data_IF_306947357170
#
_entry.id   IF_306947357170
#
_cell.length_a   1.000
_cell.length_b   1.000
_cell.length_c   1.000
_cell.angle_alpha   90.00
_cell.angle_beta   90.00
_cell.angle_gamma   90.00
#
_symmetry.space_group_name_H-M   'P 1'
#
loop_
_entity.id
_entity.type
_entity.pdbx_description
1 polymer ?
#
# COMPACT_ATOMS: atom_id res chain seq x y z
N UNK A 1 -6.44 -2.32 10.26
CA UNK A 1 -7.10 -0.84 9.97
C UNK A 1 -8.60 -1.09 9.75
N UNK A 2 -9.22 -0.49 9.93
CA UNK A 2 -10.93 -1.26 9.44
C UNK A 2 -10.78 0.09 7.84
N UNK A 3 -11.86 -0.46 6.75
CA UNK A 3 -11.76 0.43 5.64
C UNK A 3 -11.89 1.47 6.06
N UNK A 4 -12.99 1.64 6.72
CA UNK A 4 -12.82 2.99 6.62
C UNK A 4 -12.38 4.17 7.30
N UNK A 5 -11.14 3.44 8.49
CA UNK A 5 -10.34 4.54 8.75
C UNK A 5 -9.07 4.39 7.95
N UNK A 6 -9.10 3.53 6.55
CA UNK A 6 -8.37 3.95 5.84
C UNK A 6 -8.52 5.04 4.83
N UNK A 7 -9.84 5.02 4.14
CA UNK A 7 -10.31 5.81 3.26
C UNK A 7 -10.33 7.45 3.95
N UNK A 8 -10.57 7.19 5.42
CA UNK A 8 -10.42 9.33 6.00
C UNK A 8 -9.24 8.98 6.11
N UNK A 9 -8.03 8.39 6.11
CA UNK A 9 -6.73 9.12 6.61
C UNK A 9 -6.58 9.41 5.36
N UNK A 10 -6.66 8.65 4.03
CA UNK A 10 -6.86 9.36 2.87
C UNK A 10 -6.70 10.60 2.42
N UNK A 11 -8.22 10.56 3.04
CA UNK A 11 -9.47 11.46 2.67
C UNK A 11 -8.48 12.82 3.22
N UNK A 12 -8.95 12.46 4.32
CA UNK A 12 -7.58 13.75 5.62
C UNK A 12 -6.22 14.89 4.85
N UNK A 13 -5.48 13.10 4.83
CA UNK A 13 -4.36 13.52 4.07
C UNK A 13 -4.20 14.43 2.59
N UNK A 14 -5.53 14.17 1.41
CA UNK A 14 -5.60 14.72 0.95
C UNK A 14 -5.97 16.29 0.59
N UNK A 15 -6.62 16.32 1.41
CA UNK A 15 -6.77 17.85 1.82
C UNK A 15 -6.05 18.74 2.61
N UNK A 16 -5.05 18.03 3.53
CA UNK A 16 -4.11 18.45 4.65
C UNK A 16 -3.08 18.87 3.40
N UNK A 17 -3.15 17.98 2.66
CA UNK A 17 -1.62 18.10 1.20
C UNK A 17 -2.24 18.97 0.49
N UNK A 18 -3.21 19.62 -0.10
CA UNK A 18 -3.93 20.41 -0.72
C UNK A 18 -3.46 21.57 0.15
N UNK A 19 -4.21 21.90 1.03
CA UNK A 19 -4.04 23.21 1.43
C UNK A 19 -3.10 23.62 1.74
N UNK A 20 -2.60 22.60 2.41
CA UNK A 20 -0.87 23.09 2.52
C UNK A 20 -0.01 23.56 1.61
N UNK A 21 -0.40 22.95 0.34
CA UNK A 21 0.64 23.28 -1.14
C UNK A 21 -0.26 24.97 -1.69
N UNK A 22 -1.33 24.74 -1.53
CA UNK A 22 -1.88 26.05 -2.29
C UNK A 22 -1.82 27.50 -1.25
N UNK A 23 -1.34 27.40 0.08
CA UNK A 23 -0.91 28.35 0.75
C UNK A 23 0.15 28.62 0.55
N UNK A 24 1.39 27.41 0.03
CA UNK A 24 2.66 27.79 -0.19
C UNK A 24 2.92 28.70 -1.44
N UNK A 25 2.10 27.81 -2.28
CA UNK A 25 2.51 28.40 -3.90
C UNK A 25 1.77 29.81 -3.80
N UNK A 26 0.86 30.43 -3.32
CA UNK A 26 0.57 31.84 -2.94
C UNK A 26 1.51 32.70 -2.26
N UNK A 27 2.11 32.14 -1.75
CA UNK A 27 3.11 33.02 -1.24
C UNK A 27 4.61 32.85 -1.27
N UNK A 28 4.71 31.97 -2.58
CA UNK A 28 6.10 32.19 -3.23
C UNK A 28 5.99 32.23 -4.90
N UNK A 29 4.76 32.91 -5.34
CA UNK A 29 5.22 33.07 -6.96
C UNK A 29 5.83 32.33 -7.44
N UNK A 30 5.12 30.87 -7.58
CA UNK A 30 5.91 30.16 -8.55
C UNK A 30 5.73 30.43 -10.07
N UNK A 31 7.20 30.83 -11.09
CA UNK A 31 7.22 31.15 -12.14
C UNK A 31 7.05 29.32 -12.52
N UNK A 32 5.61 29.46 -13.50
CA UNK A 32 4.82 28.20 -14.56
C UNK A 32 6.39 27.36 -15.10
N UNK A 33 7.00 26.60 -14.95
CA UNK A 33 8.22 25.67 -15.50
C UNK A 33 7.18 24.47 -15.33
N UNK A 34 8.37 23.37 -16.36
CA UNK A 34 8.09 22.52 -16.73
C UNK A 34 7.51 21.14 -15.46
N UNK A 35 6.33 19.88 -16.48
CA UNK A 35 5.77 19.18 -14.89
C UNK A 35 6.94 18.98 -13.96
N UNK A 36 6.22 19.25 -12.76
CA UNK A 36 6.74 18.56 -11.87
C UNK A 36 7.00 16.96 -11.77
N UNK A 37 8.12 16.52 -12.62
CA UNK A 37 8.47 14.65 -12.61
C UNK A 37 8.13 13.98 -11.25
N UNK A 38 9.04 14.84 -10.22
CA UNK A 38 9.36 14.42 -8.83
C UNK A 38 8.26 13.94 -8.39
N UNK A 39 7.15 14.78 -8.59
CA UNK A 39 5.75 14.58 -7.83
C UNK A 39 5.11 13.35 -8.37
N UNK A 40 5.27 13.14 -9.81
CA UNK A 40 4.88 12.15 -10.53
C UNK A 40 5.43 10.85 -9.42
N UNK A 41 6.36 10.69 -9.35
CA UNK A 41 7.22 10.07 -8.87
C UNK A 41 7.42 9.87 -7.68
N UNK A 42 7.21 10.06 -6.98
CA UNK A 42 6.81 10.39 -5.66
C UNK A 42 5.39 9.77 -5.17
N UNK A 43 4.20 10.14 -5.97
CA UNK A 43 3.18 9.56 -5.83
C UNK A 43 3.08 8.15 -6.38
N UNK A 44 3.86 7.71 -7.42
CA UNK A 44 4.02 6.05 -6.99
C UNK A 44 4.46 5.06 -6.75
N UNK A 45 6.00 5.91 -5.82
CA UNK A 45 6.51 5.51 -4.84
C UNK A 45 5.69 4.15 -3.65
N UNK A 46 4.74 4.67 -3.21
CA UNK A 46 4.12 3.13 -2.52
C UNK A 46 3.48 2.28 -3.53
N UNK A 47 3.45 2.27 -4.85
CA UNK A 47 3.05 1.27 -5.28
C UNK A 47 4.14 0.29 -5.65
N UNK A 48 5.54 0.64 -5.27
CA UNK A 48 6.40 -0.67 -5.26
C UNK A 48 5.98 -1.48 -3.96
N UNK A 49 5.79 -0.76 -2.91
CA UNK A 49 5.72 -1.29 -1.60
C UNK A 49 4.19 -2.05 -1.64
N UNK A 50 3.20 -1.90 -2.61
CA UNK A 50 2.03 -2.57 -2.50
C UNK A 50 2.35 -3.90 -3.31
N UNK A 51 3.11 -3.81 -4.09
CA UNK A 51 3.61 -5.24 -4.82
C UNK A 51 4.67 -5.96 -4.43
N UNK A 52 5.14 -5.28 -3.43
CA UNK A 52 5.99 -6.24 -2.29
C UNK A 52 5.05 -6.79 -1.37
N UNK A 53 4.31 -6.20 -0.86
CA UNK A 53 3.60 -6.75 0.19
C UNK A 53 2.52 -7.86 -0.39
N UNK A 54 2.15 -7.74 -1.79
CA UNK A 54 1.11 -9.03 -2.27
C UNK A 54 1.74 -9.88 -2.69
N UNK A 55 3.15 -10.09 -2.96
CA UNK A 55 4.18 -11.00 -3.24
C UNK A 55 4.51 -11.64 -1.89
N UNK A 56 4.68 -11.32 -1.06
CA UNK A 56 4.78 -11.50 0.42
C UNK A 56 3.59 -12.12 1.12
N UNK A 57 2.61 -11.93 0.86
CA UNK A 57 1.29 -12.49 0.78
C UNK A 57 0.90 -13.96 -0.07
N UNK A 58 1.33 -13.40 -1.50
CA UNK A 58 1.74 -15.22 -2.14
C UNK A 58 2.21 -15.92 -1.39
N UNK A 59 3.65 -15.86 -1.24
CA UNK A 59 4.39 -16.86 -0.74
C UNK A 59 3.56 -17.84 0.68
N UNK A 60 2.87 -17.20 1.64
CA UNK A 60 2.76 -17.31 2.56
C UNK A 60 1.63 -18.34 2.76
N UNK A 61 0.83 -18.94 1.27
CA UNK A 61 -0.06 -19.30 0.97
C UNK A 61 0.45 -21.05 0.98
N UNK A 62 1.55 -21.59 1.02
CA UNK A 62 2.36 -22.46 0.72
C UNK A 62 2.66 -23.15 1.78
N UNK A 63 2.08 -22.77 3.58
CA UNK A 63 2.13 -23.72 4.23
C UNK A 63 1.41 -24.73 4.88
N UNK A 64 2.09 -25.94 4.57
CA UNK A 64 1.45 -27.15 4.51
C UNK A 64 0.85 -27.76 5.94
N UNK A 65 1.42 -26.45 6.90
CA UNK A 65 0.71 -27.40 8.65
C UNK A 65 -0.63 -26.26 8.76
N UNK A 66 -1.18 -26.15 7.93
CA UNK A 66 -2.61 -25.52 7.73
C UNK A 66 -3.96 -26.78 7.99
N UNK A 67 -5.20 -27.08 9.22
CA UNK A 67 -5.92 -28.08 8.44
C UNK A 67 -6.84 -27.19 7.54
N UNK A 68 -7.74 -27.69 6.58
CA UNK A 68 -8.47 -27.50 5.48
C UNK A 68 -9.29 -26.15 6.20
N UNK A 69 -9.85 -26.37 7.18
CA UNK A 69 -10.91 -25.17 7.45
C UNK A 69 -10.45 -24.33 7.77
N UNK A 70 -9.31 -24.04 8.58
CA UNK A 70 -8.06 -22.95 8.89
C UNK A 70 -7.58 -22.60 7.71
N UNK A 71 -6.73 -22.99 6.55
CA UNK A 71 -6.93 -22.99 5.27
C UNK A 71 -7.84 -21.54 4.71
N UNK A 72 -9.02 -22.49 4.67
CA UNK A 72 -9.98 -21.21 4.03
C UNK A 72 -10.17 -20.77 4.56
N UNK A 73 -10.52 -20.61 5.97
CA UNK A 73 -10.40 -18.78 6.58
C UNK A 73 -9.44 -17.90 6.10
N UNK A 74 -8.21 -18.24 6.31
CA UNK A 74 -7.04 -17.70 5.92
C UNK A 74 -7.01 -17.11 4.44
N UNK A 75 -7.33 -18.02 3.67
CA UNK A 75 -7.17 -17.50 2.13
C UNK A 75 -8.61 -16.54 1.65
N UNK A 76 -9.76 -16.60 2.18
CA UNK A 76 -10.85 -15.26 2.38
C UNK A 76 -10.42 -14.39 3.10
N UNK A 77 -9.31 -14.01 4.20
CA UNK A 77 -8.81 -13.08 4.81
C UNK A 77 -7.51 -12.49 3.69
N UNK A 78 -7.05 -13.41 3.31
CA UNK A 78 -5.95 -13.09 2.15
C UNK A 78 -6.20 -12.55 0.79
N UNK A 79 -7.29 -13.35 0.65
CA UNK A 79 -8.45 -12.51 -1.25
C UNK A 79 -8.34 -11.44 -0.49
N UNK A 80 -8.86 -11.30 0.38
CA UNK A 80 -9.50 -9.23 0.57
C UNK A 80 -8.51 -8.36 0.78
N UNK A 81 -7.06 -8.56 1.14
CA UNK A 81 -6.25 -8.10 1.63
C UNK A 81 -5.65 -7.35 0.26
N UNK A 82 -5.48 -8.88 -0.51
CA UNK A 82 -4.81 -8.71 -2.21
C UNK A 82 -5.77 -7.56 -2.71
N UNK A 83 -7.04 -8.01 -3.01
CA UNK A 83 -8.11 -6.97 -3.59
C UNK A 83 -7.93 -5.65 -3.49
N UNK A 84 -7.61 -5.44 -1.63
CA UNK A 84 -7.30 -3.85 -1.76
C UNK A 84 -6.10 -3.60 -1.61
N UNK A 85 -4.92 -4.04 -1.75
CA UNK A 85 -3.46 -3.54 -2.17
C UNK A 85 -4.19 -3.29 -3.59
N UNK A 86 -4.40 -4.38 -4.24
CA UNK A 86 -4.63 -4.01 -6.19
C UNK A 86 -5.50 -3.20 -6.32
N UNK A 87 -6.43 -2.42 -5.38
CA UNK A 87 -6.97 -1.30 -5.30
C UNK A 87 -6.43 -0.17 -5.40
N UNK A 88 -5.49 -0.47 -4.47
CA UNK A 88 -4.67 0.72 -4.22
C UNK A 88 -3.31 0.77 -5.39
N UNK A 89 -2.72 0.02 -5.84
CA UNK A 89 -1.76 0.21 -7.33
C UNK A 89 -3.01 0.85 -8.39
N UNK A 90 -4.06 0.49 -8.27
CA UNK A 90 -5.13 1.31 -9.49
C UNK A 90 -4.93 2.02 -9.42
N UNK A 91 -5.50 2.59 -7.95
CA UNK A 91 -5.83 4.31 -7.72
C UNK A 91 -4.60 5.07 -7.92
N UNK A 92 -3.26 4.42 -7.94
CA UNK A 92 -1.61 5.36 -7.99
C UNK A 92 -1.74 5.45 -9.11
N UNK A 93 -1.73 4.24 -10.24
CA UNK A 93 -1.77 4.46 -11.79
C UNK A 93 -2.87 5.32 -12.29
N UNK A 94 -4.05 5.61 -12.43
CA UNK A 94 -5.24 6.20 -12.27
C UNK A 94 -4.79 7.50 -12.21
N UNK A 95 -4.33 8.02 -10.51
CA UNK A 95 -3.68 9.55 -10.23
C UNK A 95 -2.82 10.01 -10.76
N UNK A 96 -1.50 9.28 -11.14
CA UNK A 96 -0.88 9.90 -11.72
C UNK A 96 -0.99 9.80 -13.69
N UNK A 97 -1.63 9.02 -14.38
CA UNK A 97 -2.39 9.34 -15.49
C UNK A 97 -3.26 10.97 -15.61
N UNK A 98 -4.20 10.60 -14.43
CA UNK A 98 -4.69 12.04 -14.90
C UNK A 98 -4.05 13.12 -14.31
N UNK A 99 -3.18 13.07 -13.86
CA UNK A 99 -2.10 14.16 -12.91
C UNK A 99 -0.95 14.46 -14.20
N UNK A 100 -0.67 13.32 -15.58
CA UNK A 100 0.27 13.85 -16.66
C UNK A 100 -0.68 14.45 -17.41
N UNK A 101 -1.46 14.03 -17.99
CA UNK A 101 -2.20 14.02 -18.85
C UNK A 101 -3.01 15.66 -18.49
N UNK A 102 -3.35 15.89 -17.45
CA UNK A 102 -4.08 17.58 -16.86
C UNK A 102 -2.76 18.58 -17.24
N UNK A 103 -1.59 18.05 -16.89
CA UNK A 103 -0.52 18.95 -17.10
C UNK A 103 -0.28 19.11 -18.63
N UNK A 104 -0.76 18.04 -19.01
CA UNK A 104 -0.19 18.30 -21.19
C UNK A 104 -1.45 19.03 -21.70
N UNK A 105 -2.43 19.37 -21.04
CA UNK A 105 -3.74 19.60 -21.92
C UNK A 105 -3.70 21.25 -21.82
N UNK A 106 -3.44 21.64 -19.74
CA UNK A 106 -3.61 22.42 -19.37
C UNK A 106 -2.76 23.58 -20.00
N UNK A 107 -3.73 25.14 -20.13
CA UNK A 107 -2.32 26.47 -20.74
C UNK A 107 -1.66 26.23 -19.36
N UNK A 108 -0.58 26.75 -19.55
CA UNK A 108 0.40 27.02 -18.06
C UNK A 108 0.72 28.26 -17.80
N UNK A 109 -1.06 28.69 -17.58
CA UNK A 109 -1.18 30.00 -17.02
C UNK A 109 -1.00 29.87 -15.37
N UNK A 110 -0.55 30.90 -14.78
CA UNK A 110 -0.18 31.03 -12.91
C UNK A 110 -0.85 30.42 -12.47
N UNK A 111 -2.49 30.99 -12.69
CA UNK A 111 -3.42 30.48 -11.65
C UNK A 111 -3.73 28.53 -11.68
N UNK A 112 -3.84 28.49 -13.02
CA UNK A 112 -3.72 27.07 -13.13
C UNK A 112 -3.07 26.04 -12.72
N UNK A 113 -1.89 26.52 -13.10
CA UNK A 113 -0.72 25.92 -12.45
C UNK A 113 -0.72 25.76 -10.97
N UNK A 114 -0.99 26.75 -10.28
CA UNK A 114 -0.75 26.66 -8.59
C UNK A 114 -2.36 25.28 -8.33
N UNK A 115 -3.53 25.31 -9.01
CA UNK A 115 -4.13 25.04 -8.52
C UNK A 115 -4.00 22.84 -8.43
N UNK A 116 -2.81 22.43 -10.33
CA UNK A 116 -2.88 21.84 -10.22
C UNK A 116 -1.80 21.35 -9.60
N UNK A 117 -0.84 22.25 -9.02
CA UNK A 117 0.44 21.95 -8.15
C UNK A 117 -0.42 21.52 -6.47
N UNK A 118 -1.50 21.95 -6.24
CA UNK A 118 -2.23 21.81 -5.17
C UNK A 118 -2.94 20.55 -5.32
N UNK A 119 -3.35 20.16 -5.67
CA UNK A 119 -3.99 18.92 -6.59
C UNK A 119 -3.05 17.54 -6.36
N UNK A 120 -1.76 18.04 -7.10
CA UNK A 120 -1.02 16.97 -7.42
C UNK A 120 0.20 16.84 -6.08
N UNK A 121 0.25 17.62 -4.75
CA UNK A 121 0.87 17.35 -3.40
C UNK A 121 -0.41 16.55 -3.02
N UNK A 122 -1.85 17.02 -3.06
CA UNK A 122 -2.96 16.15 -2.22
C UNK A 122 -2.77 14.92 -2.62
N UNK A 123 -2.84 14.25 -3.88
CA UNK A 123 -2.66 12.84 -3.92
C UNK A 123 -1.46 12.62 -3.78
N UNK A 124 -0.13 13.01 -3.67
CA UNK A 124 1.18 12.39 -3.01
C UNK A 124 1.17 12.42 -1.48
N UNK A 125 0.13 13.19 -0.58
CA UNK A 125 0.13 13.12 0.79
C UNK A 125 -0.64 12.26 1.04
N UNK A 126 -1.74 11.70 0.00
CA UNK A 126 -2.75 10.49 0.05
C UNK A 126 -2.45 9.47 0.22
N UNK A 127 -1.20 9.00 -0.76
CA UNK A 127 -0.68 8.31 -1.20
C UNK A 127 0.61 7.69 -0.12
N UNK A 128 0.85 8.66 0.16
CA UNK A 128 2.02 8.62 1.29
C UNK A 128 1.40 7.92 2.57
N UNK A 129 0.23 8.72 3.03
CA UNK A 129 -0.68 8.09 4.02
C UNK A 129 -0.91 6.89 3.85
N UNK A 130 -1.14 6.05 3.16
CA UNK A 130 -1.76 4.34 2.51
C UNK A 130 -0.29 3.91 2.80
N UNK A 131 0.81 4.08 2.99
CA UNK A 131 2.03 3.22 3.34
C UNK A 131 1.75 2.81 5.04
N UNK A 132 1.37 3.52 5.77
CA UNK A 132 0.95 2.88 6.38
C UNK A 132 -0.07 1.61 7.10
N UNK A 133 -0.77 1.67 5.84
CA UNK A 133 -1.75 0.63 6.01
C UNK A 133 -0.62 -0.86 5.01
N UNK A 134 -0.35 -0.15 4.49
CA UNK A 134 0.76 -1.03 3.64
C UNK A 134 1.70 -2.11 4.54
N UNK A 135 2.48 -1.39 4.90
CA UNK A 135 3.38 -1.74 6.37
C UNK A 135 2.45 -2.45 7.37
N UNK A 136 1.15 -2.37 7.84
CA UNK A 136 0.94 -3.07 8.46
C UNK A 136 0.37 -4.25 8.11
N UNK A 137 -0.21 -4.06 6.83
CA UNK A 137 0.00 -5.84 6.11
C UNK A 137 0.97 -6.27 5.92
N UNK A 138 2.23 -5.84 6.04
CA UNK A 138 3.51 -6.34 5.69
C UNK A 138 3.94 -7.39 6.97
N UNK A 139 3.42 -6.54 8.04
CA UNK A 139 4.14 -7.13 9.57
C UNK A 139 3.31 -7.89 9.70
N UNK A 140 1.54 -7.82 9.73
CA UNK A 140 1.09 -9.02 9.89
C UNK A 140 1.28 -10.24 9.40
N UNK A 141 1.72 -10.10 7.88
CA UNK A 141 2.05 -11.48 6.96
C UNK A 141 3.47 -11.68 7.22
N UNK A 142 4.42 -11.02 8.00
CA UNK A 142 5.59 -11.52 8.44
C UNK A 142 5.49 -12.55 9.79
N UNK A 143 4.75 -11.90 10.83
CA UNK A 143 4.23 -12.18 12.12
C UNK A 143 3.27 -13.83 11.52
N UNK A 144 2.69 -13.75 10.84
CA UNK A 144 1.72 -15.13 10.27
C UNK A 144 3.37 -16.02 9.78
N UNK A 145 3.87 -15.37 9.32
CA UNK A 145 5.13 -16.97 8.79
C UNK A 145 5.90 -17.03 9.68
N UNK A 146 6.48 -16.27 10.85
CA UNK A 146 6.43 -16.69 11.96
C UNK A 146 5.85 -17.98 12.92
N UNK A 147 4.54 -17.50 12.51
CA UNK A 147 3.92 -18.27 13.82
C UNK A 147 3.58 -19.96 12.60
N UNK A 148 3.94 -19.47 11.38
CA UNK A 148 3.32 -21.04 10.87
C UNK A 148 4.90 -21.94 10.55
N UNK A 149 6.13 -21.18 10.93
CA UNK A 149 7.25 -21.90 11.13
C UNK A 149 7.60 -22.42 12.46
N UNK A 150 7.38 -21.37 13.37
CA UNK A 150 7.39 -21.73 14.95
C UNK A 150 6.21 -23.28 14.73
N UNK A 151 5.04 -23.66 14.17
CA UNK A 151 4.19 -24.45 14.81
C UNK A 151 5.05 -25.88 13.72
N UNK A 152 5.36 -25.59 12.70
CA UNK A 152 6.27 -26.48 11.58
C UNK A 152 6.88 -27.49 12.70
N UNK A 153 7.94 -26.68 13.34
CA UNK A 153 9.17 -27.21 14.16
C UNK A 153 8.99 -27.95 15.03
N UNK A 154 7.54 -27.62 15.92
CA UNK A 154 6.78 -28.12 17.13
C UNK A 154 6.25 -29.63 16.33
N UNK A 155 6.24 -29.33 15.16
CA UNK A 155 5.26 -30.63 14.96
C UNK A 155 6.43 -31.78 14.43
N UNK A 156 7.35 -31.60 13.97
CA UNK A 156 8.66 -31.65 13.77
C UNK A 156 9.20 -32.93 14.85
N UNK A 157 9.35 -31.92 15.98
CA UNK A 157 10.06 -32.29 16.92
C UNK A 157 9.15 -33.52 17.60
N UNK A 158 7.65 -33.14 17.27
CA UNK A 158 6.64 -34.08 18.28
C UNK A 158 6.89 -35.38 17.53
N UNK A 159 6.91 -35.43 16.34
CA UNK A 159 7.13 -36.51 15.55
C UNK A 159 8.10 -37.40 15.37
N UNK A 160 8.80 -36.31 15.63
CA UNK A 160 10.43 -37.36 15.66
C UNK A 160 11.00 -37.61 17.56
N UNK A 161 10.45 -36.88 17.99
CA UNK A 161 9.88 -38.07 19.44
C UNK A 161 8.91 -39.33 19.58
N UNK A 162 7.98 -38.95 18.94
CA UNK A 162 6.85 -40.22 18.77
C UNK A 162 7.57 -41.39 18.02
N UNK A 163 8.50 -41.51 16.66
CA UNK A 163 9.01 -42.41 16.35
C UNK A 163 10.29 -43.03 16.71
N UNK A 164 10.90 -42.22 18.14
CA UNK A 164 11.60 -42.82 19.06
C UNK A 164 11.46 -43.61 20.23
N UNK A 165 10.26 -43.16 20.23
CA UNK A 165 9.35 -44.02 21.41
C UNK A 165 8.31 -45.59 20.96
N UNK A 166 8.26 -45.89 19.35
CA UNK A 166 8.09 -46.78 18.48
C UNK A 166 8.90 -47.42 18.06
N UNK A 167 10.64 -47.18 18.54
CA UNK A 167 11.50 -48.42 18.57
C UNK A 167 11.69 -48.46 19.54
N UNK A 168 11.69 -48.03 20.61
CA UNK A 168 11.42 -48.76 22.05
C UNK A 168 10.34 -50.30 22.30
#
# INVERSE_FOLDING_TARGET
MKTITLITTIIVAFFLGFLLMYFLTKMANLNSSSTPWILVTLLLFPSNYCIQARWKITESNEYTALTRNELRRLERIINMKKLRLTTLIGFYIFSATVIVFIFVLIDNSPEHFEYLISLCCGLVFSSLSSFIYIKSVMDETQRFKSIMLHRAEEDKKTNELLESLKKD
#
